data_IF_078019219771
#
_entry.id   IF_078019219771
#
_cell.length_a   1.000
_cell.length_b   1.000
_cell.length_c   1.000
_cell.angle_alpha   90.00
_cell.angle_beta   90.00
_cell.angle_gamma   90.00
#
_symmetry.space_group_name_H-M   'P 1'
#
loop_
_entity.id
_entity.type
_entity.pdbx_description
1 polymer ?
#
# COMPACT_ATOMS: atom_id res chain seq x y z
N UNK A 1 -1.87 -13.13 -13.42
CA UNK A 1 -1.78 -11.74 -12.93
C UNK A 1 -0.88 -10.66 -13.37
N UNK A 2 0.53 -11.04 -12.99
CA UNK A 2 2.07 -10.24 -12.94
C UNK A 2 2.20 -10.33 -14.45
N UNK A 3 2.17 -11.68 -15.68
CA UNK A 3 2.46 -11.96 -16.93
C UNK A 3 1.62 -10.80 -17.45
N UNK A 4 0.09 -10.46 -17.15
CA UNK A 4 -0.61 -9.20 -17.72
C UNK A 4 -0.12 -8.04 -17.71
N UNK A 5 0.25 -7.86 -16.40
CA UNK A 5 0.98 -6.74 -15.86
C UNK A 5 2.10 -5.94 -16.69
N UNK A 6 3.05 -6.80 -16.51
CA UNK A 6 4.23 -6.91 -17.61
C UNK A 6 4.02 -6.59 -18.91
N UNK A 7 2.92 -6.67 -19.69
CA UNK A 7 2.57 -6.41 -21.02
C UNK A 7 2.13 -5.10 -21.06
N UNK A 8 1.68 -3.83 -20.02
CA UNK A 8 1.68 -3.02 -19.88
C UNK A 8 2.36 -1.93 -19.25
N UNK A 9 3.37 -2.30 -18.86
CA UNK A 9 4.67 -1.78 -17.78
C UNK A 9 5.80 -2.49 -17.95
N UNK A 10 6.72 -1.58 -18.00
CA UNK A 10 8.31 -2.14 -18.26
C UNK A 10 8.71 -2.89 -16.96
N UNK A 11 8.45 -2.17 -15.82
CA UNK A 11 8.79 -2.60 -14.61
C UNK A 11 8.02 -3.25 -13.76
N UNK A 12 7.73 -4.10 -12.99
CA UNK A 12 6.17 -4.84 -12.48
C UNK A 12 7.43 -5.64 -11.01
N UNK A 13 7.47 -5.41 -9.80
CA UNK A 13 8.02 -5.70 -8.57
C UNK A 13 6.41 -6.85 -8.28
N UNK A 14 6.45 -8.13 -7.91
CA UNK A 14 5.83 -8.81 -7.61
C UNK A 14 6.04 -8.85 -5.88
N UNK A 15 4.99 -8.46 -5.16
CA UNK A 15 4.83 -8.31 -3.29
C UNK A 15 4.58 -9.49 -3.18
N UNK A 16 3.18 -9.83 -3.04
CA UNK A 16 2.87 -11.37 -3.02
C UNK A 16 2.08 -11.86 -4.16
N UNK A 17 1.70 -12.95 -4.02
CA UNK A 17 0.65 -13.84 -4.99
C UNK A 17 0.02 -12.98 -6.00
N UNK A 18 -0.90 -11.79 -4.98
CA UNK A 18 -1.90 -10.94 -5.47
C UNK A 18 -1.63 -9.70 -5.49
N UNK A 19 -0.66 -9.08 -5.13
CA UNK A 19 0.17 -7.71 -4.97
C UNK A 19 1.36 -7.23 -5.70
N UNK A 20 1.13 -6.94 -6.88
CA UNK A 20 2.80 -6.16 -7.41
C UNK A 20 2.84 -4.62 -7.26
N UNK A 21 3.57 -4.10 -7.63
CA UNK A 21 3.99 -2.52 -7.77
C UNK A 21 4.32 -2.62 -8.89
N UNK A 22 3.90 -1.35 -9.31
CA UNK A 22 4.68 -0.60 -11.19
C UNK A 22 5.13 0.40 -10.94
N UNK A 23 6.09 0.90 -12.24
CA UNK A 23 6.87 1.93 -11.96
C UNK A 23 5.68 2.18 -13.32
N UNK A 24 5.35 3.81 -12.73
CA UNK A 24 4.07 4.29 -13.40
C UNK A 24 4.68 6.00 -13.83
N UNK A 25 5.67 5.71 -13.70
CA UNK A 25 6.47 7.06 -13.96
C UNK A 25 6.74 7.78 -15.19
N UNK A 26 6.46 8.58 -15.87
CA UNK A 26 6.70 8.86 -17.18
C UNK A 26 4.96 8.60 -18.05
N UNK A 27 4.39 7.97 -17.41
CA UNK A 27 2.66 7.53 -17.35
C UNK A 27 2.02 8.81 -17.84
N UNK A 28 2.01 8.97 -16.41
CA UNK A 28 1.68 10.58 -16.82
C UNK A 28 1.41 12.01 -17.94
N UNK A 29 2.63 11.90 -18.28
CA UNK A 29 2.88 12.74 -19.34
C UNK A 29 2.02 12.43 -20.30
N UNK A 30 1.56 11.22 -20.40
CA UNK A 30 1.47 10.53 -21.69
C UNK A 30 -0.10 10.26 -21.87
N UNK A 31 -0.69 9.36 -20.48
CA UNK A 31 -2.12 9.68 -20.19
C UNK A 31 -2.46 10.14 -19.03
N UNK A 32 -3.67 10.55 -18.12
CA UNK A 32 -3.78 10.72 -16.92
C UNK A 32 -4.48 8.97 -16.32
N UNK A 33 -3.43 8.90 -15.13
CA UNK A 33 -3.21 7.87 -14.10
C UNK A 33 -4.23 6.88 -14.04
N UNK A 34 -5.39 7.88 -13.21
CA UNK A 34 -6.43 6.98 -13.17
C UNK A 34 -7.17 6.49 -14.55
N UNK A 35 -7.08 6.62 -15.57
CA UNK A 35 -7.27 6.33 -16.85
C UNK A 35 -6.35 5.30 -16.86
N UNK A 36 -5.41 5.45 -16.95
CA UNK A 36 -4.34 4.05 -17.29
C UNK A 36 -4.64 2.75 -15.72
N UNK A 37 -5.16 3.21 -14.96
CA UNK A 37 -5.83 2.05 -13.80
C UNK A 37 -6.82 1.61 -14.11
N UNK A 38 -7.81 2.29 -14.70
CA UNK A 38 -9.18 1.68 -15.31
C UNK A 38 -8.88 0.78 -16.57
N UNK A 39 -7.93 0.57 -17.64
CA UNK A 39 -7.33 0.46 -18.62
C UNK A 39 -6.51 -0.99 -17.85
N UNK A 40 -5.47 -0.95 -16.92
CA UNK A 40 -5.30 -2.11 -16.29
C UNK A 40 -5.94 -3.09 -15.50
N UNK A 41 -7.13 -2.35 -14.77
CA UNK A 41 -7.94 -3.23 -14.41
C UNK A 41 -9.07 -4.24 -15.29
N UNK A 42 -9.27 -3.45 -16.04
CA UNK A 42 -10.26 -3.99 -17.50
C UNK A 42 -9.36 -5.15 -17.82
N UNK A 43 -7.72 -4.97 -18.31
CA UNK A 43 -6.97 -5.69 -18.98
C UNK A 43 -7.05 -7.29 -18.01
N UNK A 44 -6.71 -6.80 -16.87
CA UNK A 44 -6.48 -7.81 -15.71
C UNK A 44 -8.13 -8.86 -15.37
N UNK A 45 -9.24 -8.26 -15.27
CA UNK A 45 -10.11 -8.53 -15.61
C UNK A 45 -10.55 -9.50 -17.22
N UNK A 46 -10.10 -8.91 -18.08
CA UNK A 46 -10.50 -9.61 -19.20
C UNK A 46 -9.46 -11.41 -19.32
N UNK A 47 -8.32 -10.71 -19.03
CA UNK A 47 -7.63 -11.76 -18.53
C UNK A 47 -7.18 -13.04 -17.42
N UNK A 48 -8.23 -12.49 -16.39
CA UNK A 48 -7.88 -13.38 -15.46
C UNK A 48 -9.69 -13.84 -14.78
N UNK A 49 -10.50 -12.62 -14.93
CA UNK A 49 -11.78 -12.69 -14.58
C UNK A 49 -11.89 -12.30 -13.20
N UNK A 50 -10.90 -11.84 -12.50
CA UNK A 50 -10.79 -11.02 -11.25
C UNK A 50 -10.31 -9.67 -11.61
N UNK A 51 -11.36 -8.87 -10.73
CA UNK A 51 -11.11 -7.45 -10.47
C UNK A 51 -10.07 -7.04 -8.99
N UNK A 52 -9.02 -5.92 -9.57
CA UNK A 52 -8.06 -5.45 -8.45
C UNK A 52 -8.31 -3.74 -8.06
N UNK A 53 -7.88 -3.56 -7.17
CA UNK A 53 -7.65 -1.94 -6.84
C UNK A 53 -6.37 -1.75 -6.95
N UNK A 54 -6.45 -0.44 -8.11
CA UNK A 54 -5.34 0.70 -8.20
C UNK A 54 -5.25 1.77 -7.66
N UNK A 55 -3.86 2.19 -7.53
CA UNK A 55 -3.39 3.08 -6.43
C UNK A 55 -2.40 4.12 -7.31
N UNK A 56 -2.04 4.98 -7.59
CA UNK A 56 -0.59 5.50 -7.34
C UNK A 56 -0.40 6.47 -6.20
N UNK A 57 0.87 6.83 -6.39
CA UNK A 57 1.43 7.45 -5.51
C UNK A 57 2.98 7.77 -6.27
N UNK A 58 3.58 8.78 -4.95
CA UNK A 58 5.25 9.03 -5.35
C UNK A 58 5.98 8.09 -4.55
N UNK A 59 5.14 7.55 -3.53
CA UNK A 59 5.96 7.21 -2.67
C UNK A 59 5.47 5.64 -2.46
N UNK A 60 5.49 4.02 -2.50
CA UNK A 60 4.71 2.43 -2.05
C UNK A 60 3.96 3.09 -1.03
N UNK A 61 4.59 4.07 0.30
CA UNK A 61 3.43 3.44 1.30
C UNK A 61 2.24 4.60 1.06
N UNK A 62 2.32 5.47 -0.18
CA UNK A 62 0.89 6.61 -0.13
C UNK A 62 0.35 6.02 -1.79
N UNK A 63 1.11 4.86 -2.53
CA UNK A 63 0.07 4.04 -3.15
C UNK A 63 -0.33 3.16 -2.59
N UNK A 64 0.25 2.80 -1.87
CA UNK A 64 -0.67 1.76 -0.86
C UNK A 64 -2.04 2.21 -0.06
N UNK A 65 -1.62 3.55 0.10
CA UNK A 65 -3.07 4.37 0.61
C UNK A 65 -4.14 4.64 -0.26
N UNK A 66 -3.53 4.95 -1.49
CA UNK A 66 -4.62 5.25 -2.33
C UNK A 66 -5.46 3.67 -2.98
N UNK A 67 -4.65 2.96 -3.13
CA UNK A 67 -4.84 1.59 -2.75
C UNK A 67 -5.96 1.04 -2.00
N UNK A 68 -5.99 1.27 -1.15
CA UNK A 68 -6.75 1.39 0.09
C UNK A 68 -7.75 2.03 0.20
N UNK A 69 -7.86 3.70 -0.11
CA UNK A 69 -9.01 4.14 -0.63
C UNK A 69 -9.64 4.11 -1.53
N UNK A 70 -9.32 3.13 -2.76
CA UNK A 70 -9.88 3.40 -3.81
C UNK A 70 -10.89 2.10 -3.35
N UNK A 71 -10.15 1.30 -2.48
CA UNK A 71 -11.17 -0.19 -2.64
C UNK A 71 -12.05 0.35 -1.41
N UNK A 72 -11.81 0.93 -0.29
CA UNK A 72 -12.71 1.57 0.99
C UNK A 72 -14.04 2.46 0.48
N UNK A 73 -13.51 3.16 -0.72
CA UNK A 73 -14.85 4.20 -1.14
C UNK A 73 -14.77 4.07 -2.39
N UNK A 74 -16.39 3.99 -2.66
CA UNK A 74 -16.65 3.07 -4.08
C UNK A 74 -16.98 4.70 -4.67
N UNK A 75 -16.55 6.22 -4.49
CA UNK A 75 -16.37 6.89 -5.43
C UNK A 75 -15.66 6.62 -6.68
N UNK A 76 -14.22 6.25 -5.98
CA UNK A 76 -13.02 5.76 -6.88
C UNK A 76 -12.92 4.76 -7.28
N UNK A 77 -14.08 3.96 -7.60
CA UNK A 77 -14.71 2.76 -8.81
C UNK A 77 -13.54 1.93 -8.77
N UNK A 78 -12.40 1.73 -7.02
CA UNK A 78 -11.30 1.15 -7.22
C UNK A 78 -10.45 1.39 -7.84
N UNK A 79 -9.60 2.71 -8.69
CA UNK A 79 -8.78 3.59 -8.80
C UNK A 79 -8.41 4.71 -8.42
N UNK A 80 -7.61 5.01 -7.51
CA UNK A 80 -6.92 6.17 -7.65
C UNK A 80 -5.45 6.81 -7.58
N UNK A 81 -5.55 7.94 -7.76
CA UNK A 81 -4.17 8.60 -8.05
C UNK A 81 -3.89 9.76 -7.06
N UNK A 82 -3.17 9.34 -6.30
CA UNK A 82 -2.54 10.76 -5.41
C UNK A 82 -1.09 11.29 -6.38
N UNK A 83 -1.14 12.39 -6.96
CA UNK A 83 -0.67 13.26 -7.35
C UNK A 83 0.56 14.28 -6.71
N UNK A 84 1.41 14.37 -6.72
CA UNK A 84 2.38 15.96 -6.56
C UNK A 84 1.96 17.10 -6.46
N UNK A 85 0.97 17.39 -7.87
CA UNK A 85 -0.02 18.91 -8.22
C UNK A 85 -0.78 18.72 -7.54
N UNK A 86 -1.41 17.83 -6.37
CA UNK A 86 -3.17 17.80 -5.93
C UNK A 86 -2.65 17.45 -4.32
N UNK A 87 -1.93 18.48 -3.51
CA UNK A 87 -1.28 17.68 -2.05
C UNK A 87 -2.50 18.39 -1.44
N UNK A 88 -3.75 18.67 -1.90
CA UNK A 88 -4.74 18.74 -0.88
C UNK A 88 -5.71 17.54 -0.67
N UNK A 89 -5.59 16.45 -2.47
CA UNK A 89 -6.10 15.28 -2.12
C UNK A 89 -5.54 14.22 -1.60
N UNK A 90 -4.17 14.47 -1.31
CA UNK A 90 -3.12 13.21 -0.44
C UNK A 90 -3.62 13.88 0.94
N UNK A 91 -3.90 14.87 1.50
CA UNK A 91 -4.13 15.59 2.67
C UNK A 91 -5.28 14.93 3.24
N UNK A 92 -6.25 14.74 2.14
CA UNK A 92 -7.78 15.15 2.50
C UNK A 92 -7.67 13.48 2.53
N UNK A 93 -7.35 12.42 1.86
CA UNK A 93 -7.33 10.95 1.84
C UNK A 93 -6.65 10.58 3.38
N UNK A 94 -5.50 11.33 3.48
CA UNK A 94 -4.84 10.82 4.74
C UNK A 94 -5.43 11.20 6.26
N UNK A 95 -6.07 12.31 6.29
CA UNK A 95 -6.96 12.63 7.38
C UNK A 95 -8.55 11.39 8.19
N UNK A 96 -9.15 10.85 6.79
CA UNK A 96 -9.76 9.57 6.49
C UNK A 96 -9.25 8.51 6.90
N UNK A 97 -7.81 8.11 6.52
CA UNK A 97 -7.60 6.99 6.85
C UNK A 97 -7.09 6.52 8.22
N UNK A 98 -7.75 5.55 8.74
CA UNK A 98 -7.03 5.33 9.96
C UNK A 98 -5.74 4.99 10.57
N UNK A 99 -4.64 4.99 11.18
CA UNK A 99 -3.45 4.82 11.72
C UNK A 99 -3.28 3.56 10.92
N UNK A 100 -3.72 2.60 11.91
CA UNK A 100 -3.75 1.28 11.55
C UNK A 100 -3.58 0.53 9.63
N UNK A 101 -4.62 1.42 9.20
CA UNK A 101 -4.60 0.76 7.83
C UNK A 101 -3.66 1.46 6.78
N UNK A 102 -2.60 1.97 7.63
CA UNK A 102 -1.33 2.05 6.85
C UNK A 102 -0.22 1.15 6.78
N UNK A 103 -0.13 0.98 5.60
CA UNK A 103 1.06 -0.04 5.02
C UNK A 103 2.45 0.31 5.68
N UNK A 104 3.05 -0.94 6.83
CA UNK A 104 4.19 -0.77 7.39
C UNK A 104 3.64 -0.18 9.19
N UNK A 105 2.81 0.10 9.38
CA UNK A 105 1.84 -0.21 10.72
C UNK A 105 1.34 -1.02 11.28
N UNK A 106 1.87 -1.75 12.20
CA UNK A 106 1.13 -3.02 12.64
C UNK A 106 0.03 -2.60 13.96
N UNK A 107 -0.76 -3.93 14.07
CA UNK A 107 -1.63 -3.64 15.46
C UNK A 107 -0.77 -2.95 16.84
N UNK A 108 0.30 -3.53 16.82
CA UNK A 108 1.12 -3.16 18.43
C UNK A 108 1.31 -1.58 18.65
N UNK A 109 2.03 -0.95 17.22
CA UNK A 109 2.31 0.54 16.78
C UNK A 109 1.16 1.10 17.14
N UNK A 110 -0.11 0.76 16.24
CA UNK A 110 -1.16 1.34 15.76
C UNK A 110 -1.59 1.89 17.58
N UNK A 111 -1.93 0.71 18.42
CA UNK A 111 -2.22 1.12 19.81
C UNK A 111 -1.82 2.24 20.33
N UNK A 112 -0.04 2.18 20.03
CA UNK A 112 0.62 3.08 20.96
C UNK A 112 0.42 4.68 20.13
N UNK A 113 0.58 4.42 19.29
CA UNK A 113 -0.08 5.71 18.39
C UNK A 113 -1.49 6.64 18.96
N UNK A 114 -2.69 5.40 18.83
CA UNK A 114 -3.26 6.35 19.40
C UNK A 114 -3.14 6.37 20.84
N UNK A 115 -2.81 5.60 21.85
CA UNK A 115 -2.59 6.37 22.80
C UNK A 115 -2.58 7.73 23.16
N UNK A 116 -1.03 8.07 21.76
CA UNK A 116 -0.76 9.13 21.94
C UNK A 116 -1.60 9.80 20.89
N UNK A 117 -3.00 9.92 21.05
CA UNK A 117 -3.76 11.14 20.53
C UNK A 117 -3.29 11.03 18.43
N UNK A 118 -2.70 10.07 18.08
CA UNK A 118 -2.53 10.13 16.85
C UNK A 118 -3.34 8.38 15.94
N UNK A 119 -4.26 9.13 15.46
CA UNK A 119 -5.46 8.23 15.18
C UNK A 119 -5.68 7.93 13.60
N UNK A 120 -5.30 9.02 12.55
CA UNK A 120 -5.21 8.74 11.37
C UNK A 120 -3.59 8.99 10.85
N UNK A 121 -3.71 8.82 9.24
CA UNK A 121 -2.39 9.16 8.78
C UNK A 121 -1.73 10.36 8.59
N UNK A 122 -2.91 10.85 8.42
CA UNK A 122 -2.41 12.82 8.24
C UNK A 122 -1.86 13.28 9.06
N UNK A 123 -2.21 12.85 10.80
CA UNK A 123 -1.68 13.33 12.45
C UNK A 123 -0.06 12.29 12.48
N UNK A 124 -0.19 11.09 12.00
CA UNK A 124 1.12 10.65 11.48
C UNK A 124 1.79 11.26 10.47
N UNK A 125 1.81 11.74 9.80
CA UNK A 125 2.66 12.02 8.31
C UNK A 125 2.87 13.29 9.10
N UNK A 126 1.97 14.37 9.57
CA UNK A 126 2.88 15.45 10.86
C UNK A 126 3.38 15.49 12.10
N UNK A 127 3.57 14.24 12.31
CA UNK A 127 4.72 13.98 13.78
C UNK A 127 6.57 13.83 13.09
N UNK A 128 7.42 14.58 14.19
CA UNK A 128 8.37 14.98 13.62
C UNK A 128 9.31 13.14 13.26
N UNK A 129 9.77 13.14 12.17
CA UNK A 129 10.51 11.80 12.00
C UNK A 129 11.45 10.91 13.14
N UNK A 130 12.18 12.24 13.55
CA UNK A 130 13.76 12.07 14.72
C UNK A 130 12.71 11.55 16.37
N UNK A 131 11.37 11.93 16.31
CA UNK A 131 10.80 11.38 17.79
C UNK A 131 10.44 10.33 17.40
N UNK A 132 9.64 10.13 16.27
CA UNK A 132 9.30 8.54 16.06
C UNK A 132 10.46 7.58 15.96
N UNK A 133 11.18 8.00 15.20
CA UNK A 133 13.01 7.01 15.45
C UNK A 133 13.27 7.28 17.06
N UNK A 134 13.27 7.48 17.89
CA UNK A 134 13.38 7.57 19.14
C UNK A 134 12.44 6.76 19.98
N UNK A 135 11.23 6.62 19.47
CA UNK A 135 10.12 6.15 20.16
C UNK A 135 9.35 5.01 20.01
N UNK A 136 9.97 4.53 18.47
CA UNK A 136 9.37 3.36 17.81
C UNK A 136 10.60 2.89 17.00
N UNK A 137 10.77 2.76 15.58
CA UNK A 137 11.47 2.14 14.74
C UNK A 137 11.88 2.63 14.08
N UNK A 138 12.91 2.23 13.21
CA UNK A 138 13.46 2.91 11.81
C UNK A 138 12.20 2.72 10.38
N UNK A 139 11.27 1.66 10.52
CA UNK A 139 10.38 1.32 9.76
C UNK A 139 9.21 2.79 9.62
N UNK A 140 8.55 2.79 10.70
CA UNK A 140 7.92 3.70 11.37
C UNK A 140 8.36 5.25 11.11
N UNK A 141 9.84 5.59 10.95
CA UNK A 141 10.06 6.43 10.67
C UNK A 141 9.93 6.55 8.98
N UNK A 142 10.75 5.43 8.34
CA UNK A 142 10.14 5.68 7.10
C UNK A 142 8.84 5.64 6.43
N UNK A 143 7.89 5.49 7.21
CA UNK A 143 6.68 5.23 7.05
C UNK A 143 6.63 6.48 7.11
N UNK A 144 6.62 7.66 8.00
CA UNK A 144 6.75 8.94 7.70
C UNK A 144 7.16 9.66 6.94
N UNK A 145 7.58 9.45 6.43
CA UNK A 145 8.67 10.09 5.51
C UNK A 145 8.12 9.69 4.06
N UNK A 146 7.83 8.66 3.50
CA UNK A 146 7.28 8.48 2.52
C UNK A 146 5.68 8.86 2.10
N UNK A 147 4.74 9.17 3.67
CA UNK A 147 3.60 9.58 3.99
C UNK A 147 4.13 11.23 3.25
N UNK A 148 5.28 12.10 3.34
CA UNK A 148 5.39 13.10 3.27
C UNK A 148 6.15 13.17 1.94
N UNK A 149 6.23 12.14 0.46
CA UNK A 149 6.54 11.86 -0.61
C UNK A 149 8.25 11.68 -0.68
N UNK A 150 8.64 11.66 0.52
CA UNK A 150 9.71 11.02 0.85
C UNK A 150 10.28 9.48 0.18
N UNK A 151 10.56 9.06 -0.81
CA UNK A 151 11.01 8.04 -1.42
C UNK A 151 12.11 6.83 -0.36
N UNK A 152 11.67 5.89 0.63
CA UNK A 152 12.52 5.65 1.46
C UNK A 152 12.47 3.76 1.06
N UNK A 153 11.80 3.53 0.10
CA UNK A 153 11.54 1.91 -0.07
C UNK A 153 11.32 1.63 -1.53
N UNK A 154 12.96 1.24 -1.71
CA UNK A 154 13.01 1.18 -3.48
C UNK A 154 11.85 0.13 -4.15
N UNK A 155 12.10 0.60 -5.45
CA UNK A 155 11.20 -0.67 -6.21
C UNK A 155 12.61 -1.96 -5.99
N UNK A 156 11.99 -3.26 -5.47
CA UNK A 156 12.78 -4.35 -6.18
C UNK A 156 12.87 -5.31 -7.20
N UNK A 157 13.82 -5.50 -7.65
CA UNK A 157 13.45 -6.77 -8.91
C UNK A 157 13.35 -7.75 -8.34
N UNK A 158 11.71 -8.51 -8.28
CA UNK A 158 11.89 -9.62 -7.42
C UNK A 158 12.34 -9.93 -5.99
N UNK A 159 11.85 -10.41 -4.84
CA UNK A 159 12.53 -10.86 -4.06
C UNK A 159 13.02 -12.06 -3.93
N UNK A 160 14.33 -12.70 -3.73
CA UNK A 160 15.05 -13.81 -3.90
C UNK A 160 13.71 -14.77 -3.15
N UNK A 161 13.52 -16.10 -3.55
CA UNK A 161 12.93 -16.95 -3.41
C UNK A 161 12.86 -17.32 -1.72
N UNK A 162 11.38 -17.24 -1.69
CA UNK A 162 11.25 -17.02 0.04
C UNK A 162 11.80 -18.69 0.30
N UNK A 163 12.96 -19.22 0.93
CA UNK A 163 13.51 -20.41 1.83
C UNK A 163 12.53 -19.92 3.11
N UNK A 164 11.51 -20.61 3.37
CA UNK A 164 10.73 -20.91 4.58
C UNK A 164 9.45 -21.38 4.36
N UNK A 165 9.16 -22.57 4.30
CA UNK A 165 7.60 -23.30 4.45
C UNK A 165 7.47 -23.28 5.54
N UNK A 166 6.61 -22.27 6.66
CA UNK A 166 6.14 -22.93 7.95
C UNK A 166 4.64 -23.54 7.62
N UNK A 167 4.46 -24.37 7.81
CA UNK A 167 3.03 -25.28 8.03
C UNK A 167 2.90 -24.92 9.41
N UNK A 168 1.91 -24.14 9.97
CA UNK A 168 0.87 -24.42 11.18
C UNK A 168 -0.03 -25.43 11.15
N UNK A 169 0.16 -26.84 11.34
CA UNK A 169 -1.19 -27.54 11.89
C UNK A 169 -1.38 -27.13 12.89
N UNK A 170 -2.38 -26.74 13.36
CA UNK A 170 -3.29 -26.85 14.93
C UNK A 170 -3.58 -28.04 14.54
N UNK A 171 -3.19 -29.16 15.51
CA UNK A 171 -4.14 -30.44 15.97
C UNK A 171 -4.88 -30.35 17.50
N UNK A 172 -6.25 -29.84 17.01
CA UNK A 172 -7.09 -30.36 18.49
C UNK A 172 -6.82 -31.58 19.07
N UNK A 173 -6.73 -32.49 20.31
CA UNK A 173 -6.22 -32.86 20.74
C UNK A 173 -8.15 -33.10 21.79
N UNK A 174 -8.63 -34.24 20.55
CA UNK A 174 -9.68 -34.67 21.49
C UNK A 174 -9.80 -35.32 22.58
N UNK A 175 -10.05 -34.91 23.92
CA UNK A 175 -10.22 -35.30 25.05
C UNK A 175 -11.71 -37.02 24.93
N UNK A 176 -10.93 -37.96 24.57
CA UNK A 176 -11.73 -38.92 24.98
C UNK A 176 -11.98 -39.70 26.87
N UNK A 177 -13.17 -38.90 27.04
CA UNK A 177 -13.74 -39.43 28.92
C UNK A 177 -14.55 -40.47 28.85
N UNK A 178 -14.63 -41.53 28.59
CA UNK A 178 -15.17 -42.72 28.73
C UNK A 178 -15.23 -43.47 27.62
#
# INVERSE_FOLDING_TARGET
MVALLEELSPRVEQYSIDECFLDARGIGHCMDLEEFGRQLRGHVLNGTGLTIGVGFGATKTLAKSAQWASKEWPQFRGVLALSPDNPGRTAKLLSLQPVEEIWGVGNRIAKKLKAMGITTALQLSLTNPTFIRKNFNVVLERTVRELNGESCISLEEAPPPKQQIVCQSQLRAADHHL
#
